data_IF_872471585039
#
_entry.id   IF_872471585039
#
_cell.length_a   1.000
_cell.length_b   1.000
_cell.length_c   1.000
_cell.angle_alpha   90.00
_cell.angle_beta   90.00
_cell.angle_gamma   90.00
#
_symmetry.space_group_name_H-M   'P 1'
#
loop_
_entity.id
_entity.type
_entity.pdbx_description
1 polymer ?
#
# COMPACT_ATOMS: atom_id res chain seq x y z
N UNK A 1 43.57 21.14 -38.38
CA UNK A 1 41.95 20.29 -37.69
C UNK A 1 41.14 20.24 -39.16
N UNK A 2 41.67 18.83 -39.78
CA UNK A 2 40.63 19.48 -41.04
C UNK A 2 39.46 19.38 -40.77
N UNK A 3 38.43 19.52 -41.18
CA UNK A 3 37.45 19.49 -41.70
C UNK A 3 36.31 17.80 -41.53
N UNK A 4 37.11 16.88 -42.38
CA UNK A 4 37.02 15.88 -42.08
C UNK A 4 36.61 15.16 -40.26
N UNK A 5 37.82 15.60 -39.91
CA UNK A 5 38.19 15.45 -39.05
C UNK A 5 36.46 15.44 -37.63
N UNK A 6 36.22 16.86 -37.58
CA UNK A 6 35.42 17.65 -37.30
C UNK A 6 33.83 16.59 -37.31
N UNK A 7 33.92 16.44 -38.84
CA UNK A 7 32.62 15.59 -38.96
C UNK A 7 32.23 14.13 -38.77
N UNK A 8 33.51 13.59 -38.53
CA UNK A 8 33.69 12.15 -37.99
C UNK A 8 33.49 12.13 -36.46
N UNK A 9 33.71 13.04 -35.90
CA UNK A 9 33.88 13.53 -34.63
C UNK A 9 32.63 13.94 -33.90
N UNK A 10 32.01 14.67 -34.84
CA UNK A 10 30.33 15.40 -34.96
C UNK A 10 29.40 13.74 -35.03
N UNK A 11 29.49 13.15 -36.11
CA UNK A 11 28.97 11.89 -36.05
C UNK A 11 28.91 11.03 -35.23
N UNK A 12 30.05 10.88 -34.41
CA UNK A 12 30.85 10.09 -33.60
C UNK A 12 29.88 10.02 -32.64
N UNK A 13 29.52 11.25 -31.38
CA UNK A 13 29.02 12.31 -30.56
C UNK A 13 27.33 12.03 -30.98
N UNK A 14 26.77 12.05 -32.06
CA UNK A 14 25.80 12.28 -32.45
C UNK A 14 25.32 10.35 -32.12
N UNK A 15 26.27 9.30 -32.32
CA UNK A 15 25.78 8.12 -32.67
C UNK A 15 25.51 7.53 -30.81
N UNK A 16 26.30 8.26 -30.41
CA UNK A 16 26.48 7.64 -29.14
C UNK A 16 25.39 8.29 -28.42
N UNK A 17 25.04 9.65 -28.53
CA UNK A 17 23.93 10.03 -27.69
C UNK A 17 22.72 9.38 -28.01
N UNK A 18 22.62 8.92 -29.36
CA UNK A 18 21.56 8.26 -29.61
C UNK A 18 21.60 6.82 -29.00
N UNK A 19 22.42 6.41 -28.88
CA UNK A 19 22.62 4.96 -28.08
C UNK A 19 22.42 4.96 -26.97
N UNK A 20 22.72 6.01 -26.63
CA UNK A 20 22.33 6.35 -24.75
C UNK A 20 20.91 6.55 -24.38
N UNK A 21 20.20 7.63 -25.65
CA UNK A 21 19.00 8.06 -25.47
C UNK A 21 18.27 6.82 -25.57
N UNK A 22 18.43 6.03 -26.32
CA UNK A 22 17.96 4.42 -26.92
C UNK A 22 17.84 3.50 -25.55
N UNK A 23 18.80 3.01 -25.05
CA UNK A 23 19.01 2.73 -23.63
C UNK A 23 18.48 2.96 -22.79
N UNK A 24 18.27 4.48 -22.44
CA UNK A 24 17.72 4.86 -21.29
C UNK A 24 15.75 4.45 -21.44
N UNK A 25 15.80 4.37 -23.00
CA UNK A 25 13.93 4.51 -23.14
C UNK A 25 13.64 3.32 -23.12
N UNK A 26 14.44 2.30 -22.89
CA UNK A 26 14.17 0.74 -22.74
C UNK A 26 14.85 0.32 -21.89
N UNK A 27 15.17 1.02 -20.61
CA UNK A 27 15.17 0.33 -19.58
C UNK A 27 14.03 0.65 -18.83
N UNK A 28 13.45 2.44 -19.32
CA UNK A 28 12.47 2.97 -19.04
C UNK A 28 11.11 2.16 -19.13
N UNK A 29 10.89 1.58 -20.31
CA UNK A 29 10.22 0.23 -20.77
C UNK A 29 10.17 -1.03 -19.94
N UNK A 30 11.50 -1.49 -19.88
CA UNK A 30 10.90 -2.96 -18.99
C UNK A 30 11.19 -2.72 -17.39
N UNK A 31 11.44 -1.53 -16.56
CA UNK A 31 10.96 -0.63 -15.39
C UNK A 31 9.43 -0.46 -15.23
N UNK A 32 8.62 -0.21 -16.40
CA UNK A 32 7.65 0.39 -16.46
C UNK A 32 6.51 -0.75 -16.32
N UNK A 33 6.73 -1.80 -17.20
CA UNK A 33 5.70 -2.91 -17.40
C UNK A 33 5.68 -3.90 -16.07
N UNK A 34 6.89 -3.74 -15.33
CA UNK A 34 6.96 -4.60 -14.10
C UNK A 34 6.29 -3.65 -12.48
N UNK A 35 5.87 -2.74 -12.63
CA UNK A 35 5.11 -1.71 -12.03
C UNK A 35 3.79 -2.00 -12.46
N UNK A 36 3.50 -2.08 -14.28
CA UNK A 36 1.93 -1.83 -14.37
C UNK A 36 1.51 -3.04 -14.21
N UNK A 37 2.08 -4.33 -14.01
CA UNK A 37 1.75 -5.53 -13.45
C UNK A 37 1.08 -5.63 -12.44
N UNK A 38 2.41 -5.30 -11.61
CA UNK A 38 1.68 -5.33 -9.83
C UNK A 38 0.21 -4.18 -9.76
N UNK A 39 0.17 -2.98 -9.97
CA UNK A 39 -1.18 -2.32 -10.44
C UNK A 39 -2.08 -3.00 -10.39
N UNK A 40 -2.33 -3.58 -12.13
CA UNK A 40 -3.35 -4.41 -12.24
C UNK A 40 -3.62 -5.79 -11.39
N UNK A 41 -2.71 -6.55 -10.75
CA UNK A 41 -2.35 -7.75 -9.90
C UNK A 41 -3.43 -7.06 -8.56
N UNK A 42 -3.11 -6.04 -7.70
CA UNK A 42 -3.45 -5.05 -6.69
C UNK A 42 -5.41 -4.65 -7.26
N UNK A 43 -5.48 -4.36 -8.44
CA UNK A 43 -6.95 -4.03 -9.19
C UNK A 43 -7.71 -5.17 -9.18
N UNK A 44 -7.11 -5.76 -9.05
CA UNK A 44 -8.18 -7.37 -9.23
C UNK A 44 -8.37 -7.87 -8.26
N UNK A 45 -7.28 -7.98 -7.30
CA UNK A 45 -7.63 -8.70 -6.18
C UNK A 45 -8.60 -7.34 -5.26
N UNK A 46 -8.56 -6.43 -5.38
CA UNK A 46 -9.25 -4.99 -4.56
C UNK A 46 -11.09 -5.38 -5.30
N UNK A 47 -10.98 -5.92 -6.54
CA UNK A 47 -12.39 -6.17 -7.16
C UNK A 47 -12.66 -7.38 -6.55
N UNK A 48 -12.18 -8.54 -6.33
CA UNK A 48 -12.26 -10.00 -6.28
C UNK A 48 -12.66 -9.26 -3.96
N UNK A 49 -12.08 -9.03 -3.68
CA UNK A 49 -12.42 -8.42 -2.12
C UNK A 49 -13.53 -7.71 -2.16
N UNK A 50 -14.01 -6.26 -2.92
CA UNK A 50 -15.02 -5.81 -2.73
C UNK A 50 -15.93 -6.39 -3.13
N UNK A 51 -16.19 -7.55 -4.05
CA UNK A 51 -17.30 -8.49 -4.45
C UNK A 51 -17.24 -9.45 -3.25
N UNK A 52 -16.26 -9.80 -2.61
CA UNK A 52 -16.68 -10.98 -2.21
C UNK A 52 -16.48 -11.04 -0.38
N UNK A 53 -15.89 -10.19 -0.13
CA UNK A 53 -15.49 -9.39 1.24
C UNK A 53 -14.26 -9.98 1.66
N UNK A 54 -13.22 -9.41 2.11
CA UNK A 54 -12.17 -9.92 2.74
C UNK A 54 -11.69 -10.89 3.20
N UNK A 55 -12.51 -11.69 4.27
CA UNK A 55 -12.88 -12.61 4.61
C UNK A 55 -13.13 -14.28 3.82
N UNK A 56 -13.83 -13.62 3.25
CA UNK A 56 -13.84 -15.02 1.50
C UNK A 56 -13.24 -14.82 0.91
N UNK A 57 -12.48 -14.24 0.26
CA UNK A 57 -11.37 -13.77 -0.53
C UNK A 57 -10.21 -14.81 0.51
N UNK A 58 -9.58 -14.40 1.58
CA UNK A 58 -8.98 -14.98 2.29
C UNK A 58 -8.91 -16.86 2.50
N UNK A 59 -10.49 -16.95 2.86
CA UNK A 59 -10.43 -18.53 2.76
C UNK A 59 -10.47 -19.11 1.75
N UNK A 60 -11.02 -18.91 0.56
CA UNK A 60 -10.76 -19.53 -0.86
C UNK A 60 -8.98 -19.20 -0.92
N UNK A 61 -8.39 -18.24 -0.91
CA UNK A 61 -7.27 -18.15 -1.48
C UNK A 61 -5.97 -19.08 -0.89
N UNK A 62 -6.65 -19.25 0.54
CA UNK A 62 -5.29 -20.01 1.71
C UNK A 62 -6.15 -21.39 1.84
N UNK A 63 -7.34 -22.01 0.85
CA UNK A 63 -7.81 -22.60 1.11
C UNK A 63 -8.50 -23.47 2.85
N UNK A 64 -8.69 -22.62 3.47
CA UNK A 64 -9.31 -22.84 4.97
C UNK A 64 -10.38 -23.86 5.26
N UNK A 65 -10.02 -24.73 6.10
CA UNK A 65 -11.48 -25.23 6.34
C UNK A 65 -12.06 -24.89 7.04
N UNK A 66 -13.41 -24.88 7.52
CA UNK A 66 -14.02 -24.55 8.31
C UNK A 66 -13.78 -23.54 9.68
N UNK A 67 -13.10 -25.22 10.19
CA UNK A 67 -12.36 -24.68 11.44
C UNK A 67 -11.41 -24.05 11.48
N UNK A 68 -10.62 -24.11 10.79
CA UNK A 68 -9.28 -23.09 10.12
C UNK A 68 -9.45 -21.81 10.73
N UNK A 69 -10.97 -21.84 9.14
CA UNK A 69 -11.60 -20.25 9.12
C UNK A 69 -11.96 -19.19 10.08
N UNK A 70 -12.75 -20.05 10.89
CA UNK A 70 -13.35 -19.54 12.46
C UNK A 70 -12.18 -19.07 13.12
N UNK A 71 -11.45 -19.78 13.41
CA UNK A 71 -10.37 -19.44 14.14
C UNK A 71 -9.71 -17.90 13.44
N UNK A 72 -9.29 -18.29 12.48
CA UNK A 72 -7.86 -16.97 10.73
C UNK A 72 -9.02 -15.41 11.27
N UNK A 73 -10.54 -16.06 11.58
CA UNK A 73 -11.46 -15.10 11.32
C UNK A 73 -11.68 -13.79 12.46
N UNK A 74 -11.10 -14.93 14.18
CA UNK A 74 -11.04 -14.49 15.09
C UNK A 74 -9.69 -13.79 15.87
N UNK A 75 -8.88 -14.45 14.91
CA UNK A 75 -7.68 -13.53 15.11
C UNK A 75 -7.25 -12.30 14.24
N UNK A 76 -8.08 -12.37 12.71
CA UNK A 76 -7.84 -11.32 12.52
C UNK A 76 -9.01 -10.05 12.94
N UNK A 77 -10.37 -10.21 13.92
CA UNK A 77 -10.88 -9.64 14.27
C UNK A 77 -9.97 -8.83 15.77
N UNK A 78 -9.79 -9.62 16.18
CA UNK A 78 -9.16 -8.94 17.64
C UNK A 78 -7.73 -7.95 17.18
N UNK A 79 -6.70 -8.53 15.95
CA UNK A 79 -5.67 -7.85 15.63
C UNK A 79 -6.06 -6.83 14.71
N UNK A 80 -7.31 -6.05 13.96
CA UNK A 80 -7.99 -5.12 13.46
C UNK A 80 -8.32 -4.32 14.92
N UNK A 81 -8.84 -4.65 15.92
CA UNK A 81 -9.51 -3.77 17.10
C UNK A 81 -7.89 -3.50 17.49
N UNK A 82 -7.15 -3.81 17.84
CA UNK A 82 -6.14 -3.62 18.72
C UNK A 82 -5.14 -2.24 17.46
N UNK A 83 -5.24 -2.88 16.33
CA UNK A 83 -4.17 -1.79 15.59
C UNK A 83 -4.97 -0.28 14.79
N UNK A 84 -6.11 -0.37 15.18
CA UNK A 84 -7.21 0.79 15.30
C UNK A 84 -6.83 1.78 15.88
N UNK A 85 -7.00 1.38 17.19
CA UNK A 85 -6.41 2.56 17.98
C UNK A 85 -4.93 3.20 17.73
N UNK A 86 -3.77 2.11 17.09
CA UNK A 86 -2.75 3.06 16.99
C UNK A 86 -2.98 3.82 15.62
N UNK A 87 -3.78 3.40 14.67
CA UNK A 87 -4.12 4.36 13.23
C UNK A 87 -4.82 5.41 13.84
N UNK A 88 -5.56 5.51 14.67
CA UNK A 88 -6.39 6.98 15.58
C UNK A 88 -5.30 7.51 15.54
N UNK A 89 -4.55 7.41 16.93
CA UNK A 89 -3.30 8.20 17.30
C UNK A 89 -2.46 8.75 16.04
N UNK A 90 -1.97 7.71 15.26
CA UNK A 90 -1.29 8.27 13.84
C UNK A 90 -2.10 9.48 12.85
N UNK A 91 -3.51 9.02 13.15
CA UNK A 91 -4.21 10.65 12.54
C UNK A 91 -4.20 11.52 13.10
N UNK A 92 -4.04 11.52 14.84
CA UNK A 92 -4.34 12.62 15.29
C UNK A 92 -2.52 13.19 14.90
N UNK A 93 -1.55 12.64 15.23
CA UNK A 93 -0.08 13.32 14.83
C UNK A 93 -0.31 13.66 13.69
N UNK A 94 -0.92 13.13 12.50
CA UNK A 94 -0.75 13.85 11.07
C UNK A 94 -1.14 15.02 11.49
N UNK A 95 -2.10 15.19 12.19
CA UNK A 95 -3.19 16.50 12.15
C UNK A 95 -1.64 17.83 13.07
N UNK A 96 -1.76 17.20 14.11
CA UNK A 96 -0.59 17.84 15.00
C UNK A 96 0.49 18.01 14.24
N UNK A 97 0.86 17.25 13.48
CA UNK A 97 2.34 18.12 12.52
C UNK A 97 2.16 18.88 11.41
N UNK A 98 0.90 18.92 10.96
CA UNK A 98 0.46 19.72 9.61
C UNK A 98 0.12 21.16 10.46
N UNK A 99 -0.66 20.89 11.52
CA UNK A 99 -0.50 22.13 12.29
C UNK A 99 0.44 23.06 13.26
N UNK A 100 1.04 22.22 13.52
CA UNK A 100 2.92 22.88 14.03
C UNK A 100 3.39 23.24 12.89
N UNK A 101 3.41 22.78 11.51
CA UNK A 101 4.02 23.06 9.95
C UNK A 101 3.96 24.18 9.76
N UNK A 102 2.88 24.78 9.75
CA UNK A 102 1.78 26.00 9.22
C UNK A 102 1.67 27.05 10.05
N UNK A 103 2.70 27.01 11.29
CA UNK A 103 2.39 28.24 12.42
C UNK A 103 3.04 29.19 11.48
N UNK A 104 3.07 30.41 11.29
CA UNK A 104 3.98 31.66 11.18
C UNK A 104 4.89 31.50 12.06
N UNK A 105 4.99 31.00 13.26
CA UNK A 105 6.63 30.56 13.61
C UNK A 105 6.48 28.87 14.09
N UNK A 106 7.05 27.98 13.32
CA UNK A 106 7.02 26.38 13.85
C UNK A 106 8.05 26.37 14.95
N UNK A 107 7.59 25.47 15.98
CA UNK A 107 8.46 24.76 16.79
C UNK A 107 9.27 24.02 16.28
N UNK A 108 10.33 24.01 15.67
CA UNK A 108 11.70 22.71 15.40
C UNK A 108 11.55 21.41 16.18
N UNK A 109 11.60 21.82 17.73
CA UNK A 109 11.47 20.60 19.01
C UNK A 109 10.14 20.05 18.70
N UNK A 110 9.16 20.81 19.07
CA UNK A 110 8.14 19.81 18.43
C UNK A 110 7.99 19.01 17.16
N UNK A 111 7.84 19.35 16.40
CA UNK A 111 8.02 18.87 14.88
C UNK A 111 8.90 17.34 14.90
N UNK A 112 10.03 17.80 15.04
CA UNK A 112 10.64 16.17 16.00
C UNK A 112 10.23 15.55 16.78
N UNK A 113 9.75 16.15 18.28
CA UNK A 113 9.17 15.07 19.12
C UNK A 113 7.79 14.21 18.10
N UNK A 114 6.97 15.27 17.35
CA UNK A 114 5.86 14.62 17.11
C UNK A 114 6.12 13.65 15.57
N UNK A 115 7.26 13.62 14.81
CA UNK A 115 8.00 12.72 14.10
C UNK A 115 8.20 11.40 14.96
N UNK A 116 9.05 11.77 15.88
CA UNK A 116 9.64 10.05 16.26
C UNK A 116 8.52 9.62 17.37
N UNK A 117 7.24 9.96 17.61
CA UNK A 117 6.03 9.73 18.36
C UNK A 117 4.85 8.96 16.64
N UNK A 118 5.37 9.32 15.81
CA UNK A 118 4.61 8.65 14.59
C UNK A 118 5.71 7.74 14.31
N UNK A 119 7.02 7.82 14.60
CA UNK A 119 7.89 6.70 14.24
C UNK A 119 7.98 5.11 14.98
N UNK A 120 7.47 5.63 16.51
CA UNK A 120 7.27 4.43 17.33
C UNK A 120 5.31 4.13 17.38
N UNK A 121 4.46 4.70 17.02
CA UNK A 121 3.53 4.29 16.15
C UNK A 121 3.80 3.03 15.37
N UNK A 122 4.54 4.12 14.39
CA UNK A 122 4.66 2.74 12.93
C UNK A 122 5.11 1.27 13.33
N UNK A 123 6.63 1.75 14.35
CA UNK A 123 7.24 0.51 15.39
C UNK A 123 5.98 -0.13 15.92
N UNK A 124 5.19 0.10 16.35
CA UNK A 124 4.03 -0.67 17.06
C UNK A 124 2.65 -1.42 16.12
N UNK A 125 2.69 -0.52 15.12
CA UNK A 125 2.19 -1.29 13.88
C UNK A 125 2.41 -2.98 13.17
N UNK A 126 4.15 -2.51 13.17
CA UNK A 126 4.95 -3.55 12.36
C UNK A 126 4.61 -4.62 13.81
N UNK A 127 4.73 -4.45 14.70
CA UNK A 127 5.28 -5.54 15.82
C UNK A 127 3.99 -6.14 15.71
N UNK A 128 2.68 -5.38 15.83
CA UNK A 128 1.66 -5.98 15.58
C UNK A 128 1.32 -7.11 14.52
N UNK A 129 1.99 -6.90 13.55
CA UNK A 129 2.11 -7.16 12.22
C UNK A 129 2.68 -8.82 11.84
N UNK A 130 3.87 -8.36 12.72
CA UNK A 130 4.57 -9.31 13.23
C UNK A 130 3.81 -10.74 13.89
N UNK A 131 3.17 -10.41 14.80
CA UNK A 131 2.46 -11.35 16.08
C UNK A 131 1.05 -11.85 15.13
N UNK A 132 0.83 -10.93 14.26
CA UNK A 132 -0.57 -11.47 13.61
C UNK A 132 0.07 -12.48 12.39
N UNK A 133 0.85 -12.47 11.76
CA UNK A 133 1.34 -13.36 11.30
C UNK A 133 1.93 -14.61 11.69
N UNK A 134 2.67 -14.82 12.80
CA UNK A 134 2.42 -15.77 13.55
C UNK A 134 1.52 -16.65 14.39
N UNK A 135 0.27 -15.69 14.75
CA UNK A 135 -0.69 -16.28 15.10
C UNK A 135 -1.88 -16.80 13.51
N UNK A 136 -1.82 -15.84 12.56
CA UNK A 136 -2.34 -17.10 11.43
C UNK A 136 -1.28 -18.18 10.83
N UNK A 137 -0.15 -18.33 10.77
CA UNK A 137 0.49 -18.93 10.35
C UNK A 137 0.48 -20.17 11.30
N UNK A 138 0.29 -20.33 12.86
CA UNK A 138 -0.15 -21.57 13.53
C UNK A 138 -1.57 -22.38 13.37
N UNK A 139 -2.03 -21.79 12.72
CA UNK A 139 -3.53 -22.24 12.09
C UNK A 139 -3.49 -22.96 10.95
N UNK A 140 -2.80 -22.63 10.24
CA UNK A 140 -2.46 -23.06 8.91
C UNK A 140 -1.34 -23.98 8.53
N UNK A 141 -1.72 -25.43 8.07
CA UNK A 141 -0.62 -26.29 7.82
C UNK A 141 0.51 -25.84 6.29
N UNK A 142 1.37 -26.58 6.51
CA UNK A 142 2.78 -26.23 5.66
C UNK A 142 2.15 -25.56 4.56
N UNK A 143 1.17 -26.39 3.24
CA UNK A 143 1.06 -25.87 2.28
C UNK A 143 0.18 -24.65 2.17
N UNK A 144 -0.61 -24.37 3.46
CA UNK A 144 -1.26 -23.09 3.37
C UNK A 144 -0.24 -21.98 3.92
N UNK A 145 0.56 -22.39 4.62
CA UNK A 145 1.64 -21.41 5.10
C UNK A 145 2.61 -20.88 4.11
N UNK A 146 2.61 -21.48 2.67
CA UNK A 146 3.34 -20.84 1.61
C UNK A 146 2.34 -20.03 0.62
N UNK A 147 1.48 -20.39 0.85
CA UNK A 147 0.37 -19.04 0.49
C UNK A 147 0.34 -18.36 1.14
N UNK A 148 -0.07 -18.05 2.18
CA UNK A 148 0.01 -17.10 3.66
C UNK A 148 0.84 -16.22 3.21
N UNK A 149 2.43 -16.74 3.06
CA UNK A 149 3.57 -15.80 2.64
C UNK A 149 3.27 -15.06 1.56
N UNK A 150 2.72 -15.66 0.28
CA UNK A 150 2.58 -14.99 -0.78
C UNK A 150 1.60 -14.14 -0.72
N UNK A 151 0.98 -14.40 0.05
CA UNK A 151 -0.24 -13.45 0.22
C UNK A 151 0.39 -11.59 1.01
N UNK A 152 0.95 -12.19 1.73
CA UNK A 152 1.68 -11.05 3.07
C UNK A 152 2.67 -10.48 2.26
N UNK A 153 3.48 -11.24 1.31
CA UNK A 153 4.41 -10.37 0.70
C UNK A 153 3.62 -9.62 -0.47
N UNK A 154 2.71 -9.65 -1.24
CA UNK A 154 2.03 -8.85 -1.81
C UNK A 154 1.21 -7.56 -1.23
N UNK A 155 0.66 -7.84 -0.30
CA UNK A 155 0.18 -6.81 1.14
C UNK A 155 1.64 -5.88 1.38
N UNK A 156 2.80 -6.22 1.97
CA UNK A 156 3.67 -5.48 1.85
C UNK A 156 4.50 -4.36 1.07
N UNK A 157 4.44 -5.19 -0.22
CA UNK A 157 5.02 -4.42 -1.09
C UNK A 157 4.23 -3.30 -2.00
N UNK A 158 3.01 -3.05 -1.02
CA UNK A 158 2.00 -1.61 -1.66
C UNK A 158 2.07 -0.97 -0.32
N UNK A 159 2.35 -1.19 1.04
CA UNK A 159 2.24 -0.95 1.72
C UNK A 159 2.72 0.20 2.18
N UNK A 160 4.14 0.74 1.55
CA UNK A 160 5.12 1.74 1.28
C UNK A 160 4.36 2.86 0.08
N UNK A 161 3.58 2.49 -0.78
CA UNK A 161 2.97 3.04 -1.62
C UNK A 161 1.93 3.92 -1.50
N UNK A 162 1.62 3.52 0.13
CA UNK A 162 0.03 4.79 0.57
C UNK A 162 0.60 5.95 0.21
N UNK A 163 -0.38 6.75 -0.98
CA UNK A 163 -0.34 8.17 -0.95
C UNK A 163 -1.19 8.64 0.30
N UNK A 164 -0.74 9.97 1.24
CA UNK A 164 -1.88 10.54 2.00
C UNK A 164 -3.43 10.56 1.53
N UNK A 165 -4.14 9.96 0.56
CA UNK A 165 -4.87 9.81 -0.26
C UNK A 165 -5.95 9.10 0.34
N UNK A 166 -6.25 9.12 2.04
CA UNK A 166 -7.55 8.14 2.37
C UNK A 166 -8.70 8.94 1.46
N UNK A 167 -9.25 7.74 0.37
CA UNK A 167 -10.51 8.64 -0.16
C UNK A 167 -11.88 9.05 1.14
N UNK A 168 -12.32 10.37 0.74
CA UNK A 168 -12.97 10.98 1.26
C UNK A 168 -14.14 10.00 1.89
N UNK A 169 -14.39 10.16 3.24
CA UNK A 169 -15.51 9.16 3.94
C UNK A 169 -16.34 10.17 4.48
N UNK A 170 -17.26 10.51 2.91
CA UNK A 170 -18.24 11.36 3.00
C UNK A 170 -18.60 11.52 1.87
N UNK A 171 -19.60 10.95 1.03
CA UNK A 171 -20.91 11.19 -0.02
C UNK A 171 -21.26 9.66 0.07
N UNK A 172 -22.36 9.75 1.16
CA UNK A 172 -23.58 8.89 1.24
C UNK A 172 -24.20 9.61 0.23
N UNK A 173 -24.29 9.65 -1.32
CA UNK A 173 -25.85 9.49 -1.71
C UNK A 173 -26.96 9.78 -1.07
N UNK A 174 -27.69 10.69 -0.84
CA UNK A 174 -28.93 10.36 -0.13
C UNK A 174 -29.87 9.39 -1.29
N UNK A 175 -30.05 8.27 -1.45
CA UNK A 175 -31.58 7.48 -1.58
C UNK A 175 -32.38 8.45 -1.67
N UNK A 176 -32.84 9.32 -2.32
CA UNK A 176 -33.73 9.90 -2.41
C UNK A 176 -35.26 8.60 -2.81
N UNK A 177 -35.50 8.48 -1.12
CA UNK A 177 -36.57 6.95 -1.58
C UNK A 177 -37.83 7.97 -1.66
N UNK A 178 -38.32 8.36 -2.54
CA UNK A 178 -40.09 9.05 -2.54
C UNK A 178 -40.41 8.21 -1.83
N UNK A 179 -41.40 9.05 -0.94
CA UNK A 179 -42.45 8.03 -0.39
C UNK A 179 -43.93 8.63 -1.01
N UNK A 180 -44.57 7.63 -1.38
CA UNK A 180 -45.58 7.41 -2.14
C UNK A 180 -46.65 8.69 -0.89
N UNK A 181 -47.02 9.02 -1.56
CA UNK A 181 -48.46 9.67 -0.88
C UNK A 181 -49.75 8.99 -0.74
N UNK A 182 -50.00 8.99 0.09
CA UNK A 182 -50.96 7.90 0.63
C UNK A 182 -52.59 9.24 0.44
N UNK A 183 -53.71 8.56 -0.54
CA UNK A 183 -54.61 9.34 -0.55
C UNK A 183 -55.94 8.23 0.07
#
# INVERSE_FOLDING_TARGET
MDTLNKRRILIGVIVLLLVINISALAAFLFTNNARQKGYDEIKKTKEKVEISGVHRYLREELKLTDEQFIKFKEVGRINFQQSRDITLKLDEKRIEFINELTKETPDDERLDAIAREIGDLHYSLKKKTINHFFELKEICNPEQQESLKKLFMKMIQHEDQHPMNRPERGKRHGRNQERPKAD
#
